data_IF_148352785897
#
_entry.id   IF_148352785897
#
_cell.length_a   1.000
_cell.length_b   1.000
_cell.length_c   1.000
_cell.angle_alpha   90.00
_cell.angle_beta   90.00
_cell.angle_gamma   90.00
#
_symmetry.space_group_name_H-M   'P 1'
#
loop_
_entity.id
_entity.type
_entity.pdbx_description
1 polymer ?
#
# COMPACT_ATOMS: atom_id res chain seq x y z
N UNK A 1 27.88 26.53 -33.41
CA UNK A 1 27.31 25.23 -33.72
C UNK A 1 26.51 24.64 -32.09
N UNK A 2 25.16 25.43 -31.88
CA UNK A 2 24.93 25.48 -30.42
C UNK A 2 23.66 23.96 -30.38
N UNK A 3 24.29 22.87 -29.69
CA UNK A 3 23.62 21.82 -29.55
C UNK A 3 22.47 21.98 -28.33
N UNK A 4 21.83 22.67 -28.60
CA UNK A 4 20.51 22.86 -27.45
C UNK A 4 19.70 21.55 -27.20
N UNK A 5 20.55 20.59 -26.63
CA UNK A 5 19.57 19.62 -26.18
C UNK A 5 18.35 19.77 -24.85
N UNK A 6 17.28 20.27 -25.27
CA UNK A 6 16.72 20.14 -24.91
C UNK A 6 15.78 19.02 -24.64
N UNK A 7 16.49 17.86 -23.58
CA UNK A 7 15.77 16.72 -22.77
C UNK A 7 15.09 17.36 -22.40
N UNK A 8 13.54 17.16 -22.77
CA UNK A 8 12.26 17.39 -22.55
C UNK A 8 12.32 16.39 -20.77
N UNK A 9 11.97 16.83 -19.96
CA UNK A 9 11.88 16.39 -19.02
C UNK A 9 10.08 16.01 -19.06
N UNK A 10 10.26 14.47 -18.96
CA UNK A 10 9.24 14.02 -18.83
C UNK A 10 7.87 14.71 -17.84
N UNK A 11 6.65 15.02 -18.63
CA UNK A 11 5.59 16.19 -18.15
C UNK A 11 5.42 15.36 -16.79
N UNK A 12 5.52 16.56 -15.76
CA UNK A 12 4.96 15.62 -13.90
C UNK A 12 3.16 15.79 -14.67
N UNK A 13 2.90 14.17 -13.95
CA UNK A 13 1.58 13.55 -13.92
C UNK A 13 0.48 15.11 -13.72
N UNK A 14 -0.09 15.21 -14.42
CA UNK A 14 -1.51 15.95 -13.98
C UNK A 14 -2.15 15.37 -12.99
N UNK A 15 -1.80 16.49 -11.80
CA UNK A 15 -2.21 15.88 -10.31
C UNK A 15 -3.63 16.17 -10.44
N UNK A 16 -4.67 16.82 -11.12
CA UNK A 16 -5.41 16.53 -10.73
C UNK A 16 -6.46 15.50 -11.57
N UNK A 17 -5.43 14.97 -12.72
CA UNK A 17 -5.96 13.52 -12.64
C UNK A 17 -5.97 12.30 -11.81
N UNK A 18 -4.96 12.68 -11.44
CA UNK A 18 -4.50 11.53 -10.57
C UNK A 18 -5.22 11.42 -8.96
N UNK A 19 -5.54 12.74 -8.81
CA UNK A 19 -6.53 13.32 -7.53
C UNK A 19 -7.82 12.47 -7.93
N UNK A 20 -8.45 13.07 -9.05
CA UNK A 20 -9.64 11.88 -9.54
C UNK A 20 -9.54 10.99 -9.64
N UNK A 21 -8.69 9.81 -10.19
CA UNK A 21 -8.54 8.62 -10.23
C UNK A 21 -8.95 8.15 -9.27
N UNK A 22 -7.92 8.95 -7.76
CA UNK A 22 -7.38 8.23 -6.59
C UNK A 22 -9.22 8.33 -5.60
N UNK A 23 -10.01 9.52 -6.29
CA UNK A 23 -11.00 9.73 -5.17
C UNK A 23 -12.81 8.99 -5.77
N UNK A 24 -11.96 8.78 -7.06
CA UNK A 24 -13.74 8.28 -8.10
C UNK A 24 -13.14 6.96 -8.13
N UNK A 25 -12.22 6.10 -8.61
CA UNK A 25 -11.95 4.62 -9.07
C UNK A 25 -12.51 3.93 -8.18
N UNK A 26 -13.07 2.34 -8.21
CA UNK A 26 -13.77 1.79 -7.39
C UNK A 26 -12.10 0.96 -6.62
N UNK A 27 -12.77 0.83 -4.97
CA UNK A 27 -11.67 0.72 -4.70
C UNK A 27 -10.14 0.55 -4.30
N UNK A 28 -9.95 1.57 -4.07
CA UNK A 28 -8.62 2.26 -3.86
C UNK A 28 -7.74 1.10 -2.91
N UNK A 29 -6.65 0.76 -3.42
CA UNK A 29 -6.30 -0.18 -2.36
C UNK A 29 -4.54 0.22 -2.31
N UNK A 30 -4.35 0.73 -0.96
CA UNK A 30 -2.81 0.75 -0.11
C UNK A 30 -2.34 -0.16 -0.38
N UNK A 31 -1.31 -1.04 -0.93
CA UNK A 31 -0.54 -2.53 -0.81
C UNK A 31 1.31 -1.92 -0.34
N UNK A 32 1.26 -2.28 1.48
CA UNK A 32 2.03 -2.32 1.63
C UNK A 32 3.24 -3.92 1.75
N UNK A 33 4.29 -3.26 1.33
CA UNK A 33 5.47 -4.20 1.15
C UNK A 33 6.02 -4.92 2.50
N UNK A 34 6.41 -5.90 2.79
CA UNK A 34 6.57 -6.66 3.86
C UNK A 34 7.52 -5.40 4.80
N UNK A 35 8.57 -5.19 4.14
CA UNK A 35 9.37 -4.16 4.88
C UNK A 35 8.65 -2.96 5.68
N UNK A 36 7.67 -2.85 5.08
CA UNK A 36 6.57 -1.68 6.33
C UNK A 36 5.79 -2.55 6.55
N UNK A 37 4.88 -3.41 6.80
CA UNK A 37 3.90 -4.39 7.41
C UNK A 37 5.20 -4.90 8.78
N UNK A 38 6.23 -5.62 8.77
CA UNK A 38 7.12 -6.45 9.70
C UNK A 38 8.03 -5.11 10.05
N UNK A 39 8.49 -3.90 9.32
CA UNK A 39 9.22 -3.34 9.20
C UNK A 39 9.03 -1.64 9.10
N UNK A 40 7.90 -1.31 10.22
CA UNK A 40 7.93 -0.23 10.12
C UNK A 40 8.87 0.11 11.45
N UNK A 41 10.24 -0.39 10.85
CA UNK A 41 11.50 0.46 11.61
C UNK A 41 10.53 2.42 11.72
N UNK A 42 11.07 2.96 12.86
CA UNK A 42 10.39 3.99 13.52
C UNK A 42 11.46 5.52 13.15
N UNK A 43 12.05 4.44 11.90
CA UNK A 43 13.56 5.67 11.03
C UNK A 43 12.48 6.82 10.52
N UNK A 44 11.48 6.44 10.13
CA UNK A 44 10.61 7.45 8.98
C UNK A 44 9.33 8.13 9.27
N UNK A 45 9.25 9.25 10.64
CA UNK A 45 8.25 9.76 11.03
C UNK A 45 7.39 10.31 9.49
N UNK A 46 8.08 10.64 8.84
CA UNK A 46 7.50 11.26 7.93
C UNK A 46 6.33 10.68 6.41
N UNK A 47 6.97 9.78 6.50
CA UNK A 47 6.55 8.49 5.40
C UNK A 47 4.81 7.89 6.33
N UNK A 48 5.35 7.58 7.40
CA UNK A 48 4.08 7.17 8.22
C UNK A 48 3.12 8.59 8.30
N UNK A 49 3.25 9.68 8.75
CA UNK A 49 2.42 10.40 8.87
C UNK A 49 1.58 10.83 7.39
N UNK A 50 2.61 10.61 5.95
CA UNK A 50 2.03 11.08 4.66
C UNK A 50 1.51 9.64 4.51
N UNK A 51 1.26 8.24 4.92
CA UNK A 51 0.40 7.60 4.68
C UNK A 51 -0.80 7.74 5.35
N UNK A 52 -0.34 7.69 6.35
CA UNK A 52 -1.84 8.06 7.08
C UNK A 52 -2.71 9.26 7.10
N UNK A 53 -2.27 10.46 6.88
CA UNK A 53 -2.97 11.26 5.66
C UNK A 53 -3.63 10.83 4.16
N UNK A 54 -2.95 10.10 4.04
CA UNK A 54 -3.67 9.61 2.54
C UNK A 54 -4.59 8.92 3.12
N UNK A 55 -4.79 7.83 3.81
CA UNK A 55 -5.39 7.25 4.23
C UNK A 55 -7.15 7.94 5.00
N UNK A 56 -6.28 8.99 5.83
CA UNK A 56 -7.66 9.66 6.20
C UNK A 56 -8.30 10.48 5.00
N UNK A 57 -8.02 11.10 4.34
CA UNK A 57 -8.45 11.98 3.09
C UNK A 57 -9.07 10.95 1.94
N UNK A 58 -8.47 9.70 1.75
CA UNK A 58 -9.37 8.73 0.51
C UNK A 58 -10.25 7.78 1.32
N UNK A 59 -11.56 7.94 1.16
CA UNK A 59 -12.74 7.14 1.63
C UNK A 59 -12.92 5.88 1.11
N UNK A 60 -12.70 4.99 1.81
CA UNK A 60 -12.58 3.80 1.38
C UNK A 60 -11.51 3.01 0.54
N UNK A 61 -10.03 3.95 1.20
CA UNK A 61 -9.20 2.99 0.83
C UNK A 61 -8.48 1.93 1.58
N UNK A 62 -8.87 0.70 0.62
CA UNK A 62 -8.31 -0.84 1.49
C UNK A 62 -7.07 -0.64 1.02
N UNK A 63 -6.24 -1.85 2.51
CA UNK A 63 -4.92 -2.12 2.81
C UNK A 63 -4.61 -3.57 2.20
N UNK A 64 -4.05 -3.86 1.58
CA UNK A 64 -3.71 -4.91 1.35
C UNK A 64 -2.16 -5.22 1.71
N UNK A 65 -1.45 -6.33 2.15
CA UNK A 65 -0.63 -6.80 2.08
C UNK A 65 0.28 -7.56 0.74
N UNK A 66 1.52 -7.25 1.10
CA UNK A 66 2.39 -7.77 -0.11
C UNK A 66 4.21 -8.74 0.37
N UNK A 67 3.73 -9.53 1.30
CA UNK A 67 4.53 -10.72 1.78
C UNK A 67 6.02 -10.68 0.93
N UNK A 68 6.88 -10.67 1.29
CA UNK A 68 7.82 -10.91 0.52
C UNK A 68 8.21 -12.00 -0.06
N UNK A 69 7.65 -13.42 0.26
CA UNK A 69 8.14 -14.41 0.50
C UNK A 69 6.95 -15.34 -0.59
N UNK A 70 6.29 -14.58 -0.73
CA UNK A 70 4.70 -14.90 -1.47
C UNK A 70 4.94 -14.81 -2.93
N UNK A 71 4.49 -15.86 -4.25
CA UNK A 71 4.90 -15.61 -5.57
C UNK A 71 3.59 -14.51 -5.89
N UNK A 72 4.11 -13.97 -7.04
CA UNK A 72 3.74 -13.12 -7.71
C UNK A 72 2.48 -13.37 -8.65
N UNK A 73 1.98 -14.32 -8.94
CA UNK A 73 1.31 -15.14 -9.65
C UNK A 73 0.50 -15.72 -8.66
N UNK A 74 0.40 -15.98 -7.50
CA UNK A 74 -0.92 -16.32 -6.60
C UNK A 74 -0.96 -14.58 -5.84
N UNK A 75 -0.99 -13.59 -6.11
CA UNK A 75 -1.01 -12.58 -5.36
C UNK A 75 -2.41 -11.80 -6.50
N UNK A 76 -3.45 -11.19 -5.89
CA UNK A 76 -4.91 -10.48 -6.02
C UNK A 76 -4.88 -8.74 -6.72
N UNK A 77 -4.71 -8.21 -7.24
CA UNK A 77 -4.67 -6.80 -6.79
C UNK A 77 -6.05 -6.24 -7.25
N UNK A 78 -6.30 -4.76 -6.70
CA UNK A 78 -7.63 -4.21 -6.89
C UNK A 78 -7.60 -3.74 -8.46
N UNK A 79 -8.59 -4.15 -9.42
CA UNK A 79 -8.63 -3.37 -10.61
C UNK A 79 -9.03 -2.12 -10.58
N UNK A 80 -9.19 -1.39 -10.01
CA UNK A 80 -8.75 0.24 -9.68
C UNK A 80 -7.82 0.48 -9.63
N UNK A 81 -7.17 0.86 -8.20
CA UNK A 81 -6.00 1.63 -8.18
C UNK A 81 -5.27 0.85 -7.22
N UNK A 82 -4.11 0.59 -7.72
CA UNK A 82 -2.82 0.05 -6.49
C UNK A 82 -1.79 1.15 -6.16
N UNK A 83 -1.42 1.13 -4.86
CA UNK A 83 -0.78 2.12 -4.45
C UNK A 83 0.64 1.30 -3.54
N UNK A 84 1.22 1.15 -4.37
CA UNK A 84 2.83 0.09 -4.02
C UNK A 84 3.62 1.27 -2.94
N UNK A 85 3.81 1.16 -1.67
CA UNK A 85 4.93 1.48 -0.56
C UNK A 85 5.97 0.72 -0.01
N UNK A 86 7.28 0.84 0.34
CA UNK A 86 7.96 0.17 0.54
C UNK A 86 8.11 -1.73 0.14
N UNK A 87 8.08 -1.76 -1.35
CA UNK A 87 8.42 -2.85 -2.23
C UNK A 87 9.84 -3.14 -2.60
N UNK A 88 10.62 -3.87 -1.70
CA UNK A 88 11.79 -4.18 -2.23
C UNK A 88 12.06 -3.98 -3.35
N UNK A 89 13.43 -3.14 -3.61
CA UNK A 89 13.79 -3.20 -5.54
C UNK A 89 13.78 -4.19 -6.45
N UNK A 90 14.34 -5.15 -5.35
CA UNK A 90 14.61 -6.63 -6.11
C UNK A 90 13.00 -7.01 -6.51
N UNK A 91 12.23 -6.61 -6.09
CA UNK A 91 10.55 -7.10 -6.45
C UNK A 91 9.57 -5.89 -7.23
N UNK A 92 10.03 -5.12 -6.67
CA UNK A 92 9.32 -4.43 -7.95
C UNK A 92 9.27 -4.32 -9.31
N UNK A 93 10.02 -4.10 -10.27
CA UNK A 93 10.14 -4.51 -11.20
C UNK A 93 9.50 -5.85 -11.33
N UNK A 94 9.43 -7.00 -10.97
CA UNK A 94 8.73 -8.18 -11.35
C UNK A 94 6.95 -7.69 -10.81
N UNK A 95 6.50 -7.46 -9.51
CA UNK A 95 5.38 -6.45 -9.07
C UNK A 95 4.73 -5.81 -10.48
N UNK A 96 5.66 -4.42 -10.83
CA UNK A 96 5.52 -3.83 -11.98
C UNK A 96 5.31 -4.92 -13.43
N UNK A 97 5.66 -5.50 -13.95
CA UNK A 97 5.88 -6.17 -15.06
C UNK A 97 3.99 -7.06 -14.65
N UNK A 98 4.08 -8.04 -13.73
CA UNK A 98 2.62 -8.46 -13.55
C UNK A 98 1.04 -7.74 -13.34
N UNK A 99 1.50 -6.36 -12.32
CA UNK A 99 0.28 -5.53 -12.57
C UNK A 99 0.18 -5.19 -14.08
N UNK A 100 1.02 -4.94 -14.62
CA UNK A 100 1.13 -4.73 -16.07
C UNK A 100 0.71 -5.90 -17.31
N UNK A 101 0.40 -6.76 -16.71
CA UNK A 101 0.39 -8.12 -17.55
C UNK A 101 -1.47 -8.37 -16.95
N UNK A 102 -1.84 -7.93 -16.27
CA UNK A 102 -3.11 -8.22 -15.36
C UNK A 102 -4.10 -7.11 -16.34
N UNK A 103 -3.69 -6.10 -16.64
CA UNK A 103 -4.07 -4.21 -16.17
C UNK A 103 -4.74 -4.14 -17.79
N UNK A 104 -4.81 -5.61 -18.45
CA UNK A 104 -6.19 -5.14 -19.39
C UNK A 104 -7.49 -4.48 -19.47
N UNK A 105 -7.43 -3.99 -17.74
CA UNK A 105 -9.09 -3.47 -16.91
C UNK A 105 -8.58 -2.05 -16.64
N UNK A 106 -7.13 -1.37 -17.50
CA UNK A 106 -7.24 0.04 -16.85
C UNK A 106 -7.16 0.21 -15.64
N UNK A 107 -6.24 0.22 -14.69
CA UNK A 107 -5.96 0.03 -13.82
C UNK A 107 -4.71 1.15 -13.57
N UNK A 108 -5.22 2.42 -12.36
CA UNK A 108 -3.86 3.00 -12.39
C UNK A 108 -2.59 2.45 -10.80
N UNK A 109 -1.42 2.63 -11.28
CA UNK A 109 -0.55 2.24 -10.33
C UNK A 109 0.32 3.43 -9.68
N UNK A 110 0.60 3.98 -8.52
CA UNK A 110 0.82 4.44 -8.10
C UNK A 110 2.23 3.91 -6.99
N UNK A 111 3.49 4.40 -7.37
CA UNK A 111 4.80 3.60 -6.42
C UNK A 111 5.61 4.65 -5.37
N UNK A 112 5.07 4.24 -4.32
CA UNK A 112 6.24 4.95 -3.03
C UNK A 112 7.24 4.59 -2.48
N UNK A 113 8.70 4.93 -3.58
CA UNK A 113 9.74 4.55 -3.38
C UNK A 113 11.04 5.10 -2.94
N UNK A 114 11.88 4.81 -3.16
CA UNK A 114 13.11 5.82 -2.70
C UNK A 114 13.64 5.93 -4.25
N UNK A 115 13.85 6.88 -4.64
CA UNK A 115 14.03 7.46 -5.68
C UNK A 115 13.58 7.69 -6.72
N UNK A 116 13.67 8.67 -7.69
CA UNK A 116 13.18 9.29 -9.29
C UNK A 116 13.04 8.16 -10.07
N UNK A 117 11.99 7.18 -10.09
CA UNK A 117 12.13 6.05 -11.17
C UNK A 117 10.83 6.48 -11.92
N UNK A 118 10.95 6.58 -13.48
CA UNK A 118 10.19 6.78 -14.31
C UNK A 118 10.01 5.23 -15.30
N UNK A 119 8.85 5.31 -14.07
CA UNK A 119 8.38 3.64 -15.32
C UNK A 119 7.32 4.36 -16.18
N UNK A 120 6.98 4.44 -17.74
CA UNK A 120 5.95 4.66 -18.44
C UNK A 120 4.62 4.39 -18.05
N UNK A 121 4.27 3.13 -17.35
CA UNK A 121 2.89 2.46 -16.83
C UNK A 121 2.60 3.15 -15.18
N UNK A 122 3.14 3.74 -14.46
CA UNK A 122 2.88 4.25 -13.07
C UNK A 122 3.42 5.75 -12.80
N UNK A 123 2.99 6.25 -11.62
CA UNK A 123 3.27 7.36 -10.87
C UNK A 123 3.80 6.86 -9.96
N UNK A 124 4.81 7.31 -10.12
CA UNK A 124 6.02 7.48 -8.73
C UNK A 124 6.22 8.67 -8.11
N UNK A 125 6.09 8.32 -6.45
CA UNK A 125 6.86 9.39 -5.68
C UNK A 125 7.71 9.45 -5.29
N UNK A 126 8.78 9.87 -5.49
CA UNK A 126 10.61 9.79 -4.14
C UNK A 126 9.91 10.19 -2.85
N UNK A 127 10.12 9.30 -1.90
CA UNK A 127 9.68 9.67 -0.64
C UNK A 127 10.69 10.35 0.18
N UNK A 128 12.33 10.34 -0.56
CA UNK A 128 13.14 11.21 0.12
C UNK A 128 12.53 12.45 -0.36
N UNK A 129 12.19 12.61 -1.37
CA UNK A 129 11.56 14.32 -1.06
C UNK A 129 9.84 14.41 -1.14
N UNK A 130 9.43 14.48 -0.29
CA UNK A 130 7.99 14.01 0.16
C UNK A 130 7.07 15.12 -1.06
N UNK A 131 7.80 16.59 -1.10
CA UNK A 131 6.98 17.72 -1.56
C UNK A 131 6.24 17.05 -2.25
N UNK A 132 6.48 16.25 -3.08
CA UNK A 132 5.17 16.15 -4.32
C UNK A 132 3.93 15.30 -4.06
N UNK A 133 4.31 14.66 -2.90
CA UNK A 133 3.36 13.69 -2.27
C UNK A 133 2.35 14.68 -1.49
N UNK A 134 3.42 15.46 -0.58
CA UNK A 134 2.36 16.52 -0.03
C UNK A 134 1.86 17.09 -0.84
N UNK A 135 2.17 17.82 -1.85
CA UNK A 135 1.30 18.39 -2.90
C UNK A 135 0.01 17.80 -3.78
N UNK A 136 -0.07 16.10 -3.27
CA UNK A 136 -0.74 15.41 -3.77
C UNK A 136 -2.24 15.54 -2.69
N UNK A 137 -1.70 15.18 -1.49
CA UNK A 137 -2.81 15.36 -0.29
C UNK A 137 -3.21 16.62 -0.27
N UNK A 138 -2.33 17.49 -0.27
CA UNK A 138 -2.87 18.89 0.18
C UNK A 138 -4.23 19.09 -1.36
N UNK A 139 -4.15 18.70 -2.06
CA UNK A 139 -4.72 18.75 -3.54
C UNK A 139 -5.97 17.59 -3.53
N UNK A 140 -5.98 16.87 -2.49
CA UNK A 140 -6.90 15.70 -2.62
C UNK A 140 -7.47 16.67 -1.26
N UNK A 141 -7.41 17.20 -0.05
CA UNK A 141 -7.56 17.87 0.96
C UNK A 141 -8.52 18.82 0.05
N UNK A 142 -8.02 19.91 -0.95
CA UNK A 142 -8.58 21.02 -1.70
C UNK A 142 -9.91 20.42 -2.36
N UNK A 143 -10.12 19.36 -3.06
CA UNK A 143 -11.24 18.82 -4.22
C UNK A 143 -12.03 18.50 -2.84
N UNK A 144 -11.73 17.70 -1.65
CA UNK A 144 -12.65 17.41 -1.32
C UNK A 144 -13.66 18.77 0.06
N UNK A 145 -12.95 19.51 0.13
CA UNK A 145 -13.43 20.81 0.62
C UNK A 145 -14.46 21.38 -0.27
N UNK A 146 -13.85 21.57 -1.53
CA UNK A 146 -14.67 22.24 -2.78
C UNK A 146 -15.69 21.04 -2.82
N UNK A 147 -16.11 19.81 -2.80
CA UNK A 147 -16.97 18.99 -2.85
C UNK A 147 -17.16 19.53 -4.51
N UNK A 148 -15.93 19.17 -5.36
CA UNK A 148 -16.08 18.87 -6.66
C UNK A 148 -16.28 17.57 -7.39
N UNK A 149 -15.84 16.60 -6.45
CA UNK A 149 -15.94 15.30 -6.55
C UNK A 149 -16.16 14.49 -5.65
N UNK A 150 -17.21 13.37 -6.08
CA UNK A 150 -18.01 12.30 -4.63
C UNK A 150 -16.89 11.48 -4.63
N UNK A 151 -16.18 11.08 -3.63
CA UNK A 151 -15.30 9.92 -3.52
C UNK A 151 -15.72 8.44 -3.70
N UNK A 152 -15.43 7.65 -3.86
CA UNK A 152 -15.86 6.44 -4.36
C UNK A 152 -16.44 5.81 -2.97
N UNK A 153 -15.80 5.67 -1.78
CA UNK A 153 -16.37 5.50 -0.38
C UNK A 153 -17.27 6.50 -0.18
N UNK A 154 -18.05 7.50 -0.77
CA UNK A 154 -19.17 8.25 0.03
C UNK A 154 -20.33 7.69 -0.50
N UNK A 155 -20.28 6.88 -1.98
CA UNK A 155 -20.92 6.43 -2.67
C UNK A 155 -21.76 5.17 -1.78
N UNK A 156 -23.34 5.05 -2.13
CA UNK A 156 -23.91 3.79 -2.03
C UNK A 156 -22.85 2.29 -2.06
N UNK A 157 -22.52 2.41 -2.89
CA UNK A 157 -21.72 1.03 -3.41
C UNK A 157 -20.03 0.81 -2.26
N UNK A 158 -19.52 2.21 -2.60
CA UNK A 158 -18.14 1.95 -1.59
C UNK A 158 -18.67 2.01 -0.12
N UNK A 159 -19.83 2.67 0.31
CA UNK A 159 -20.53 2.40 1.54
C UNK A 159 -20.47 1.19 2.39
N UNK A 160 -21.38 0.28 1.19
CA UNK A 160 -21.56 -0.95 1.64
C UNK A 160 -20.06 -2.31 1.89
N UNK A 161 -19.74 -1.13 0.71
CA UNK A 161 -18.03 -2.34 0.79
C UNK A 161 -17.74 -2.16 2.49
N UNK A 162 -17.06 -0.81 2.42
CA UNK A 162 -16.25 -0.11 4.01
C UNK A 162 -17.26 -1.22 5.17
N UNK A 163 -18.86 -0.95 4.68
CA UNK A 163 -19.48 -1.55 5.74
C UNK A 163 -18.75 -3.50 5.89
N UNK A 164 -19.27 -3.99 4.87
CA UNK A 164 -18.37 -5.26 4.52
C UNK A 164 -17.07 -5.68 5.27
N UNK A 165 -16.46 -4.95 4.93
CA UNK A 165 -14.47 -5.33 5.36
C UNK A 165 -14.87 -4.95 6.65
N UNK A 166 -15.19 -4.34 7.41
CA UNK A 166 -15.78 -3.36 8.95
C UNK A 166 -15.85 -4.84 9.60
N UNK A 167 -17.02 -5.52 8.89
CA UNK A 167 -17.80 -6.81 9.64
C UNK A 167 -16.89 -7.98 9.47
N UNK A 168 -15.88 -8.00 8.24
CA UNK A 168 -14.74 -9.26 8.05
C UNK A 168 -13.86 -9.35 8.79
N UNK A 169 -13.18 -7.58 9.17
CA UNK A 169 -12.40 -7.25 10.02
C UNK A 169 -12.69 -7.07 11.42
N UNK A 170 -13.89 -7.02 12.01
CA UNK A 170 -14.35 -6.90 12.96
C UNK A 170 -13.08 -7.91 13.93
N UNK A 171 -12.84 -7.45 15.15
CA UNK A 171 -11.68 -8.50 15.90
C UNK A 171 -12.15 -10.01 16.15
N UNK A 172 -11.93 -11.14 15.39
CA UNK A 172 -12.41 -12.16 16.05
C UNK A 172 -11.64 -12.48 17.16
N UNK A 173 -12.38 -12.45 18.37
CA UNK A 173 -12.74 -13.22 19.21
C UNK A 173 -11.68 -12.23 20.58
N UNK A 174 -12.66 -11.66 21.31
CA UNK A 174 -12.36 -10.82 22.19
C UNK A 174 -12.01 -12.20 23.62
N UNK A 175 -12.06 -13.52 23.26
CA UNK A 175 -12.29 -14.48 23.47
C UNK A 175 -11.14 -15.35 23.72
N UNK A 176 -9.83 -14.98 22.91
CA UNK A 176 -8.56 -15.71 23.18
C UNK A 176 -7.76 -14.67 23.87
N UNK A 177 -7.92 -15.67 25.03
CA UNK A 177 -6.80 -15.60 26.40
C UNK A 177 -6.14 -16.90 26.03
N UNK A 178 -4.41 -16.41 25.91
CA UNK A 178 -3.47 -17.50 25.89
C UNK A 178 -4.11 -18.14 27.20
N UNK A 179 -4.21 -19.92 27.13
CA UNK A 179 -4.73 -20.43 28.41
C UNK A 179 -3.62 -21.61 28.47
N UNK A 180 -2.84 -21.46 29.27
CA UNK A 180 -1.43 -22.51 29.27
C UNK A 180 -1.93 -23.70 29.69
N UNK A 181 -3.15 -23.93 29.86
CA UNK A 181 -3.30 -25.33 29.93
C UNK A 181 -3.44 -26.05 28.74
N UNK A 182 -3.64 -25.37 27.46
CA UNK A 182 -3.55 -25.50 26.13
C UNK A 182 -2.03 -26.24 25.81
N UNK A 183 -1.13 -25.97 26.00
CA UNK A 183 0.10 -26.20 26.45
C UNK A 183 0.02 -27.80 26.90
N UNK A 184 -0.58 -28.34 27.22
CA UNK A 184 -0.56 -29.90 27.61
C UNK A 184 -0.93 -30.61 26.82
N UNK A 185 -1.15 -30.28 25.29
CA UNK A 185 -1.87 -31.37 24.49
C UNK A 185 0.05 -31.01 23.22
N UNK A 186 0.65 -30.73 23.25
CA UNK A 186 1.76 -30.25 22.89
C UNK A 186 2.48 -31.95 22.81
N UNK A 187 2.65 -33.13 21.61
CA UNK A 187 3.07 -33.97 21.76
C UNK A 187 4.58 -34.08 22.59
N UNK A 188 4.65 -34.81 23.10
CA UNK A 188 6.32 -34.52 23.72
C UNK A 188 7.60 -34.52 22.98
N UNK A 189 6.80 -34.91 21.77
CA UNK A 189 8.56 -34.48 20.96
C UNK A 189 8.49 -32.96 19.94
N UNK A 190 7.60 -32.13 20.34
CA UNK A 190 7.67 -30.84 20.35
C UNK A 190 7.72 -29.81 21.12
N UNK A 191 7.66 -30.48 22.12
CA UNK A 191 8.67 -29.58 23.71
C UNK A 191 10.02 -29.65 23.56
N UNK A 192 10.90 -30.80 23.20
CA UNK A 192 12.49 -30.27 22.81
C UNK A 192 12.82 -29.73 21.49
N UNK A 193 11.67 -29.01 20.40
CA UNK A 193 12.08 -28.50 19.66
C UNK A 193 11.66 -27.07 20.39
N UNK A 194 10.79 -26.41 20.71
CA UNK A 194 10.68 -25.52 21.41
C UNK A 194 11.43 -25.10 22.47
N UNK A 195 12.43 -25.77 23.24
CA UNK A 195 12.86 -25.56 24.18
C UNK A 195 14.07 -25.02 23.91
N UNK A 196 14.77 -26.05 22.64
CA UNK A 196 15.77 -25.97 21.89
C UNK A 196 15.90 -24.78 21.79
N UNK A 197 15.12 -23.54 20.98
CA UNK A 197 15.19 -22.51 20.25
C UNK A 197 15.34 -21.18 21.34
N UNK A 198 15.03 -21.63 22.38
CA UNK A 198 14.58 -20.28 23.23
C UNK A 198 16.38 -20.08 23.88
N UNK A 199 16.93 -21.02 23.58
CA UNK A 199 18.39 -21.05 24.39
C UNK A 199 19.64 -20.68 22.91
N UNK A 200 19.55 -20.69 21.96
CA UNK A 200 20.04 -20.52 20.90
C UNK A 200 20.45 -18.97 20.69
N UNK A 201 20.01 -17.88 21.65
CA UNK A 201 19.55 -17.05 20.96
C UNK A 201 19.98 -16.13 22.97
N UNK A 202 20.77 -16.59 23.56
CA UNK A 202 21.39 -16.43 24.79
C UNK A 202 22.68 -15.76 25.40
N UNK A 203 23.61 -15.94 23.91
CA UNK A 203 24.89 -15.62 23.87
C UNK A 203 24.95 -14.19 23.33
#
# INVERSE_FOLDING_TARGET
MDHNDTRKHPSTPDTDRLVRELLTRERPTLYLGSSQQWGWNDTDPVRKRLLSKLRELVPGLDQGHIPDWKPLDTMTFSPGISILAGVPQSRLEALLAHLDAERSRGGLVVVLADGDRSHSSCENFDVRDPSRFEALLDRIEKVLKERSVTPWGDTPEGKAHIEHIRKKNSPARSDWSWDETKAVNVPEEFRHELAAGLDEHAE
#
